data_IF_503305553327
#
_entry.id   IF_503305553327
#
_cell.length_a   1.000
_cell.length_b   1.000
_cell.length_c   1.000
_cell.angle_alpha   90.00
_cell.angle_beta   90.00
_cell.angle_gamma   90.00
#
_symmetry.space_group_name_H-M   'P 1'
#
loop_
_entity.id
_entity.type
_entity.pdbx_description
1 polymer ?
#
# COMPACT_ATOMS: atom_id res chain seq x y z
N UNK A 1 7.41 -65.47 -55.61
CA UNK A 1 6.09 -64.89 -56.00
C UNK A 1 6.46 -63.55 -54.83
N UNK A 2 6.63 -62.26 -54.97
CA UNK A 2 6.57 -60.97 -54.19
C UNK A 2 5.17 -60.96 -53.83
N UNK A 3 5.15 -60.94 -52.47
CA UNK A 3 3.71 -60.67 -51.74
C UNK A 3 3.74 -59.48 -51.92
N UNK A 4 2.40 -58.59 -52.14
CA UNK A 4 2.14 -57.22 -52.65
C UNK A 4 1.87 -56.54 -51.10
N UNK A 5 2.26 -55.30 -50.69
CA UNK A 5 2.31 -55.10 -49.52
C UNK A 5 0.79 -54.41 -49.24
N UNK A 6 -0.40 -54.99 -49.16
CA UNK A 6 -1.73 -53.89 -47.97
C UNK A 6 -1.58 -52.58 -47.87
N UNK A 7 -2.46 -51.99 -49.21
CA UNK A 7 -2.48 -51.00 -49.05
C UNK A 7 -3.05 -50.49 -47.79
N UNK A 8 -2.40 -49.52 -46.34
CA UNK A 8 -2.96 -49.16 -45.43
C UNK A 8 -3.87 -48.17 -45.88
N UNK A 9 -5.48 -48.56 -44.97
CA UNK A 9 -6.44 -47.32 -45.41
C UNK A 9 -6.05 -45.85 -45.04
N UNK A 10 -7.03 -45.19 -45.06
CA UNK A 10 -6.70 -43.47 -45.17
C UNK A 10 -7.49 -43.52 -43.89
N UNK A 11 -6.22 -43.03 -43.03
CA UNK A 11 -7.45 -42.56 -41.43
C UNK A 11 -7.58 -41.33 -41.51
N UNK A 12 -8.99 -41.17 -41.21
CA UNK A 12 -9.74 -39.61 -41.45
C UNK A 12 -9.27 -38.78 -39.56
N UNK A 13 -8.56 -37.84 -39.79
CA UNK A 13 -8.56 -36.98 -38.70
C UNK A 13 -9.95 -35.79 -39.05
N UNK A 14 -10.94 -36.40 -37.85
CA UNK A 14 -11.89 -35.42 -37.58
C UNK A 14 -11.90 -34.79 -35.93
N UNK A 15 -11.66 -33.48 -36.21
CA UNK A 15 -11.50 -32.61 -35.08
C UNK A 15 -13.29 -32.39 -33.91
N UNK A 16 -13.45 -32.51 -32.98
CA UNK A 16 -14.49 -32.12 -32.54
C UNK A 16 -14.53 -30.12 -33.03
N UNK A 17 -15.61 -29.80 -33.21
CA UNK A 17 -15.22 -28.44 -33.62
C UNK A 17 -15.50 -27.84 -32.67
N UNK A 18 -15.96 -28.09 -31.08
CA UNK A 18 -16.41 -27.16 -29.92
C UNK A 18 -14.57 -27.52 -29.23
N UNK A 19 -13.73 -28.83 -29.27
CA UNK A 19 -12.58 -28.32 -29.03
C UNK A 19 -11.78 -27.73 -29.29
N UNK A 20 -11.66 -27.88 -30.83
CA UNK A 20 -11.24 -26.85 -31.72
C UNK A 20 -11.63 -25.19 -31.73
N UNK A 21 -12.59 -25.00 -31.29
CA UNK A 21 -13.09 -23.78 -30.72
C UNK A 21 -12.59 -22.96 -29.51
N UNK A 22 -12.39 -23.76 -28.95
CA UNK A 22 -12.03 -23.60 -27.10
C UNK A 22 -10.50 -23.85 -27.34
N UNK A 23 -9.45 -24.41 -27.87
CA UNK A 23 -8.21 -24.39 -28.32
C UNK A 23 -7.77 -23.16 -29.33
N UNK A 24 -8.38 -22.86 -29.94
CA UNK A 24 -8.18 -21.91 -30.80
C UNK A 24 -8.52 -20.53 -30.01
N UNK A 25 -9.56 -20.14 -28.79
CA UNK A 25 -9.88 -18.91 -28.34
C UNK A 25 -9.58 -18.82 -27.11
N UNK A 26 -8.78 -20.45 -26.66
CA UNK A 26 -8.26 -20.34 -25.23
C UNK A 26 -6.93 -19.53 -24.93
N UNK A 27 -6.56 -19.24 -25.61
CA UNK A 27 -5.62 -18.26 -25.03
C UNK A 27 -6.31 -17.10 -24.23
N UNK A 28 -7.24 -16.42 -24.33
CA UNK A 28 -8.01 -15.51 -23.28
C UNK A 28 -7.97 -16.09 -22.18
N UNK A 29 -8.29 -17.41 -22.65
CA UNK A 29 -8.77 -18.10 -20.97
C UNK A 29 -7.43 -18.59 -20.15
N UNK A 30 -6.40 -18.83 -21.00
CA UNK A 30 -5.15 -19.14 -20.64
C UNK A 30 -4.51 -18.01 -19.67
N UNK A 31 -4.45 -16.98 -20.66
CA UNK A 31 -4.00 -15.46 -20.07
C UNK A 31 -4.74 -14.76 -18.39
N UNK A 32 -5.85 -14.79 -18.57
CA UNK A 32 -6.53 -15.15 -17.46
C UNK A 32 -6.11 -15.35 -16.16
N UNK A 33 -5.98 -16.68 -16.39
CA UNK A 33 -5.43 -17.93 -15.73
C UNK A 33 -4.58 -17.49 -14.80
N UNK A 34 -2.81 -17.50 -15.91
CA UNK A 34 -2.05 -16.79 -15.22
C UNK A 34 -2.00 -15.80 -14.77
N UNK A 35 -2.46 -14.54 -15.10
CA UNK A 35 -2.63 -13.15 -14.38
C UNK A 35 -3.82 -13.85 -12.89
N UNK A 36 -4.24 -14.44 -12.90
CA UNK A 36 -5.23 -14.61 -11.17
C UNK A 36 -4.29 -15.55 -10.64
N UNK A 37 -3.25 -16.69 -11.22
CA UNK A 37 -2.40 -17.44 -10.48
C UNK A 37 -1.02 -16.63 -9.91
N UNK A 38 -0.96 -15.69 -10.67
CA UNK A 38 0.10 -14.34 -10.49
C UNK A 38 -0.07 -13.89 -9.75
N UNK A 39 -1.72 -13.25 -9.28
CA UNK A 39 -2.14 -12.33 -8.05
C UNK A 39 -2.75 -13.04 -6.93
N UNK A 40 -2.82 -14.74 -7.36
CA UNK A 40 -2.81 -15.54 -5.75
C UNK A 40 -1.64 -16.13 -5.12
N UNK A 41 -0.44 -16.23 -6.05
CA UNK A 41 0.83 -16.38 -5.27
C UNK A 41 1.58 -14.95 -5.06
N UNK A 42 1.13 -13.64 -5.21
CA UNK A 42 1.62 -12.22 -4.84
C UNK A 42 0.90 -12.13 -3.46
N UNK A 43 -0.38 -12.46 -3.39
CA UNK A 43 -1.39 -12.10 -1.77
C UNK A 43 -1.28 -13.43 -0.90
N UNK A 44 -0.61 -14.78 -1.39
CA UNK A 44 -0.35 -15.63 -0.61
C UNK A 44 1.00 -15.32 0.16
N UNK A 45 2.45 -14.67 -0.32
CA UNK A 45 3.37 -14.15 -0.04
C UNK A 45 3.51 -13.05 0.94
N UNK A 46 1.88 -11.70 0.55
CA UNK A 46 1.99 -10.59 1.29
C UNK A 46 1.48 -11.55 2.80
N UNK A 47 0.56 -12.10 2.86
CA UNK A 47 -0.12 -12.63 3.89
C UNK A 47 1.19 -13.54 5.17
N UNK A 48 2.08 -13.80 4.51
CA UNK A 48 2.98 -14.69 4.59
C UNK A 48 3.77 -13.79 5.86
N UNK A 49 4.58 -13.17 5.06
CA UNK A 49 5.42 -11.89 5.42
C UNK A 49 4.76 -10.91 6.23
N UNK A 50 3.22 -10.51 6.70
CA UNK A 50 2.87 -9.87 7.58
C UNK A 50 2.77 -10.89 8.77
N UNK A 51 2.54 -11.97 8.87
CA UNK A 51 2.41 -13.25 9.77
C UNK A 51 3.85 -12.89 9.96
N UNK A 52 5.05 -13.15 9.48
CA UNK A 52 6.05 -13.08 9.90
C UNK A 52 6.41 -11.84 11.10
N UNK A 53 6.23 -10.87 10.15
CA UNK A 53 6.91 -9.56 11.12
C UNK A 53 5.44 -9.59 12.42
N UNK A 54 4.55 -9.89 12.41
CA UNK A 54 3.60 -9.63 13.72
C UNK A 54 4.06 -10.63 14.49
N UNK A 55 5.07 -12.39 14.65
CA UNK A 55 4.97 -12.96 15.19
C UNK A 55 6.63 -11.89 15.51
N UNK A 56 7.67 -11.79 14.98
CA UNK A 56 8.53 -11.21 14.58
C UNK A 56 8.62 -9.89 16.03
N UNK A 57 7.17 -9.06 15.84
CA UNK A 57 7.23 -7.91 17.18
C UNK A 57 7.04 -8.47 18.22
N UNK A 58 5.79 -9.78 18.14
CA UNK A 58 5.61 -10.48 19.22
C UNK A 58 6.61 -10.58 20.43
N UNK A 59 7.42 -10.93 19.60
CA UNK A 59 8.88 -12.16 20.51
C UNK A 59 9.49 -10.68 20.56
N UNK A 60 9.79 -9.99 19.79
CA UNK A 60 10.78 -8.83 19.91
C UNK A 60 10.28 -8.09 21.66
N UNK A 61 8.67 -8.13 21.61
CA UNK A 61 7.97 -7.35 22.53
C UNK A 61 8.15 -8.31 23.82
N UNK A 62 7.80 -9.71 23.50
CA UNK A 62 8.46 -10.68 24.84
C UNK A 62 9.52 -10.78 25.43
N UNK A 63 10.63 -10.48 24.17
CA UNK A 63 12.15 -10.42 25.11
C UNK A 63 12.43 -9.19 25.76
N UNK A 64 11.91 -8.23 25.03
CA UNK A 64 12.02 -6.93 25.61
C UNK A 64 11.20 -6.91 26.97
N UNK A 65 10.49 -7.51 27.37
CA UNK A 65 9.48 -7.28 28.56
C UNK A 65 10.23 -8.41 29.35
N UNK A 66 10.71 -9.80 29.09
CA UNK A 66 11.63 -10.57 29.64
C UNK A 66 12.87 -10.40 29.85
N UNK A 67 13.53 -9.28 29.17
CA UNK A 67 14.91 -8.32 29.74
C UNK A 67 14.49 -7.06 30.70
N UNK A 68 13.56 -6.91 30.92
CA UNK A 68 13.13 -5.54 31.93
C UNK A 68 12.44 -6.12 33.15
N UNK A 69 12.04 -7.46 33.17
CA UNK A 69 11.79 -8.22 34.44
C UNK A 69 12.86 -8.09 35.32
N UNK A 70 12.28 -7.84 36.61
CA UNK A 70 13.06 -7.10 37.76
C UNK A 70 14.26 -8.11 37.75
N UNK A 71 15.26 -7.91 38.24
CA UNK A 71 16.05 -9.15 39.05
C UNK A 71 16.08 -9.30 40.36
N UNK A 72 15.31 -10.43 40.36
CA UNK A 72 14.83 -10.76 42.13
C UNK A 72 15.34 -10.43 43.08
N UNK A 73 17.42 -10.42 43.41
CA UNK A 73 17.91 -9.75 43.61
C UNK A 73 17.97 -8.20 43.85
N UNK A 74 18.21 -7.28 42.99
CA UNK A 74 17.87 -5.96 43.17
C UNK A 74 16.70 -5.42 43.43
N UNK A 75 15.53 -6.09 43.80
CA UNK A 75 14.09 -5.95 43.59
C UNK A 75 13.58 -4.45 44.73
N UNK A 76 14.36 -5.24 45.80
CA UNK A 76 14.36 -4.69 47.35
C UNK A 76 14.82 -3.41 47.37
N UNK A 77 15.87 -2.53 46.53
CA UNK A 77 16.28 -1.72 46.37
C UNK A 77 15.65 -0.31 45.71
N UNK A 78 14.62 -1.13 44.78
CA UNK A 78 13.61 -0.39 44.14
C UNK A 78 12.09 -0.21 44.53
N UNK A 79 11.97 -0.77 46.13
CA UNK A 79 10.58 -0.46 46.55
C UNK A 79 11.01 0.98 47.78
N UNK A 80 10.03 1.90 47.61
CA UNK A 80 10.27 2.57 48.30
C UNK A 80 10.33 2.63 49.70
N UNK A 81 11.23 3.17 50.25
CA UNK A 81 11.45 2.98 51.64
C UNK A 81 10.60 4.47 52.64
N UNK A 82 9.84 4.16 53.02
CA UNK A 82 9.71 5.06 54.03
C UNK A 82 9.86 5.42 55.92
N UNK A 83 10.58 6.67 55.83
CA UNK A 83 10.91 6.61 57.43
C UNK A 83 10.18 7.47 58.35
N UNK A 84 9.62 6.84 58.97
CA UNK A 84 8.35 7.61 60.07
C UNK A 84 9.40 8.28 61.35
N UNK A 85 9.47 10.05 60.74
CA UNK A 85 10.18 10.94 61.94
C UNK A 85 9.67 11.28 62.83
N UNK A 86 9.41 12.12 64.23
CA UNK A 86 8.21 12.43 65.50
C UNK A 86 7.77 13.41 64.68
N UNK A 87 7.87 14.32 63.74
CA UNK A 87 7.47 15.30 63.12
C UNK A 87 6.59 14.89 62.10
N UNK A 88 7.84 14.14 60.98
CA UNK A 88 6.62 14.31 59.52
C UNK A 88 7.48 12.74 59.01
N UNK A 89 6.94 12.24 57.95
CA UNK A 89 7.56 11.09 57.09
C UNK A 89 8.33 11.65 55.68
N UNK A 90 9.26 10.65 55.55
CA UNK A 90 10.07 11.07 54.65
C UNK A 90 10.06 9.38 53.86
N UNK A 91 9.57 9.25 52.10
CA UNK A 91 9.38 8.81 51.50
C UNK A 91 10.80 8.34 49.96
N UNK A 92 12.00 7.54 50.00
CA UNK A 92 12.66 7.48 49.37
C UNK A 92 12.24 6.66 48.25
N UNK A 93 12.30 7.34 47.18
CA UNK A 93 11.92 6.41 45.95
C UNK A 93 12.80 6.91 45.00
N UNK A 94 13.07 6.16 43.56
CA UNK A 94 14.11 6.27 42.49
C UNK A 94 12.92 7.16 41.64
N UNK A 95 13.29 8.46 41.14
CA UNK A 95 12.37 9.27 39.90
C UNK A 95 12.42 8.30 38.80
N UNK A 96 11.65 7.61 38.21
CA UNK A 96 11.60 7.25 37.42
C UNK A 96 11.57 7.97 36.10
N UNK A 97 12.24 8.34 35.04
CA UNK A 97 11.96 9.71 34.36
C UNK A 97 11.23 9.35 33.09
N UNK A 98 10.68 7.94 33.23
CA UNK A 98 9.10 8.19 32.70
C UNK A 98 7.93 8.89 32.88
N UNK A 99 7.87 8.55 34.34
CA UNK A 99 6.06 8.98 34.78
C UNK A 99 6.81 11.03 34.76
N UNK A 100 7.32 11.69 34.53
CA UNK A 100 7.07 12.95 33.96
C UNK A 100 7.22 12.82 33.27
N UNK A 101 7.80 12.10 31.59
CA UNK A 101 7.31 12.27 30.85
C UNK A 101 6.21 11.77 30.54
N UNK A 102 5.37 11.21 30.97
CA UNK A 102 4.04 10.28 30.77
C UNK A 102 2.99 11.73 30.95
N UNK A 103 3.05 12.46 31.42
CA UNK A 103 2.34 13.76 31.65
C UNK A 103 2.55 14.76 30.29
N UNK A 104 3.65 14.88 29.65
CA UNK A 104 3.88 15.56 28.57
C UNK A 104 3.65 14.96 27.25
N UNK A 105 3.19 13.14 27.04
CA UNK A 105 3.45 12.57 25.91
C UNK A 105 1.98 11.87 25.46
N UNK A 106 1.37 11.92 26.43
CA UNK A 106 0.07 11.62 26.30
C UNK A 106 -1.19 12.63 25.21
N UNK A 107 -0.25 13.56 24.62
CA UNK A 107 -0.94 14.58 23.42
C UNK A 107 -1.05 14.05 22.47
N UNK A 108 -1.84 13.14 21.97
CA UNK A 108 -2.51 12.91 20.36
C UNK A 108 -1.67 11.97 19.39
N UNK A 109 -1.86 10.83 19.62
CA UNK A 109 -1.94 10.10 18.24
C UNK A 109 -3.75 10.31 17.53
N UNK A 110 -3.34 10.87 16.22
CA UNK A 110 -4.34 11.16 15.29
C UNK A 110 -5.74 12.29 15.67
N UNK A 111 -5.52 13.25 15.41
CA UNK A 111 -6.43 14.37 15.15
C UNK A 111 -5.20 15.81 14.73
N UNK A 112 -5.93 16.36 13.93
CA UNK A 112 -5.26 17.26 13.38
C UNK A 112 -4.60 18.81 14.67
N UNK A 113 -3.18 18.67 13.91
CA UNK A 113 -2.31 19.57 14.77
C UNK A 113 -2.97 20.69 15.76
N UNK A 114 -2.50 20.66 16.82
CA UNK A 114 -2.80 21.24 17.44
C UNK A 114 -1.42 22.02 17.60
N UNK A 115 -1.66 23.56 17.35
CA UNK A 115 -0.41 24.95 17.60
C UNK A 115 0.03 24.44 18.88
N UNK A 116 0.97 23.99 19.31
CA UNK A 116 1.62 24.27 20.23
C UNK A 116 2.58 25.14 20.35
N UNK A 117 2.25 26.10 21.85
CA UNK A 117 3.09 27.83 21.91
C UNK A 117 3.82 27.18 21.93
N UNK A 118 4.57 27.63 21.15
CA UNK A 118 6.09 27.69 21.05
C UNK A 118 6.84 28.32 22.10
N UNK A 119 6.79 28.22 23.30
CA UNK A 119 7.66 29.02 24.68
C UNK A 119 9.28 28.13 23.99
N UNK A 120 9.70 30.09 23.48
CA UNK A 120 11.48 30.04 23.63
C UNK A 120 12.06 29.71 21.97
N UNK A 121 11.43 29.84 20.97
CA UNK A 121 11.58 29.79 19.91
C UNK A 121 11.42 31.13 18.98
N UNK A 122 12.92 32.13 18.61
CA UNK A 122 12.39 33.47 17.63
C UNK A 122 11.97 33.13 16.50
N UNK A 123 10.94 33.97 16.44
CA UNK A 123 10.00 33.77 15.07
C UNK A 123 10.61 33.59 13.86
N UNK A 124 12.05 34.11 13.29
CA UNK A 124 13.02 33.48 12.99
C UNK A 124 13.33 32.11 12.54
N UNK A 125 13.25 31.49 13.66
CA UNK A 125 14.02 29.92 13.84
C UNK A 125 12.35 29.27 12.93
N UNK A 126 11.36 29.60 14.01
CA UNK A 126 9.93 29.11 13.25
C UNK A 126 9.66 29.34 11.59
N UNK A 127 9.97 30.42 11.19
CA UNK A 127 10.30 30.59 9.82
C UNK A 127 11.37 29.54 8.99
N UNK A 128 12.96 29.59 9.64
CA UNK A 128 13.67 28.29 9.08
C UNK A 128 12.94 27.25 8.96
N UNK A 129 12.49 26.57 9.85
CA UNK A 129 12.18 25.12 10.01
C UNK A 129 10.70 24.76 9.11
N UNK A 130 9.83 25.78 8.92
CA UNK A 130 8.81 26.01 7.58
C UNK A 130 9.15 25.57 6.44
N UNK A 131 10.40 26.53 6.49
CA UNK A 131 11.19 26.25 4.70
C UNK A 131 11.79 25.25 4.48
N UNK A 132 12.85 24.79 5.52
CA UNK A 132 13.52 23.49 5.78
C UNK A 132 12.39 22.04 5.33
N UNK A 133 11.19 22.08 6.20
CA UNK A 133 10.05 21.25 5.93
C UNK A 133 9.14 21.20 4.31
N UNK A 134 9.39 22.47 4.05
CA UNK A 134 8.40 22.67 2.66
C UNK A 134 9.53 22.13 1.00
N UNK A 135 10.47 21.95 1.49
CA UNK A 135 12.30 21.69 0.65
C UNK A 135 12.24 20.07 1.07
N UNK A 136 12.28 19.24 2.17
CA UNK A 136 12.03 18.15 2.32
C UNK A 136 10.84 17.87 1.84
N UNK A 137 9.70 18.02 1.88
CA UNK A 137 8.16 17.50 0.84
C UNK A 137 8.33 17.71 -0.43
N UNK A 138 9.25 19.02 -1.13
CA UNK A 138 9.16 19.00 -2.18
C UNK A 138 10.20 17.97 -3.12
N UNK A 139 10.92 18.07 -2.26
CA UNK A 139 12.18 16.45 -2.69
C UNK A 139 11.71 15.82 -2.64
N UNK A 140 10.81 14.89 -1.69
CA UNK A 140 10.59 13.54 -1.66
C UNK A 140 8.98 13.48 -2.88
N UNK A 141 8.19 14.58 -3.05
CA UNK A 141 7.72 15.16 -4.21
C UNK A 141 8.27 14.35 -5.21
N UNK A 142 9.66 15.55 -6.03
CA UNK A 142 10.36 15.26 -6.83
C UNK A 142 10.67 14.06 -7.21
N UNK A 143 10.97 13.08 -6.23
CA UNK A 143 11.92 11.48 -6.11
C UNK A 143 10.58 10.72 -6.49
N UNK A 144 9.58 10.77 -5.88
CA UNK A 144 8.26 9.58 -6.05
C UNK A 144 7.65 10.24 -7.61
N UNK A 145 7.93 11.48 -7.86
CA UNK A 145 7.59 11.37 -9.57
C UNK A 145 8.47 11.09 -10.40
N UNK A 146 9.80 10.57 -10.29
CA UNK A 146 10.67 10.33 -10.60
C UNK A 146 10.32 8.22 -10.58
N UNK A 147 9.65 7.83 -9.77
CA UNK A 147 10.09 6.82 -9.58
C UNK A 147 9.32 5.78 -10.88
N UNK A 148 9.64 4.69 -10.84
CA UNK A 148 8.89 3.66 -12.08
C UNK A 148 7.83 3.60 -12.03
N UNK A 149 7.20 2.81 -11.15
CA UNK A 149 6.05 3.11 -10.81
C UNK A 149 4.52 4.36 -10.95
N UNK A 150 5.23 5.52 -10.72
CA UNK A 150 4.63 6.75 -11.27
C UNK A 150 4.32 6.82 -12.48
N UNK A 151 5.84 6.75 -13.35
CA UNK A 151 5.65 6.76 -14.66
C UNK A 151 4.70 6.14 -15.30
N UNK A 152 4.65 5.06 -14.62
CA UNK A 152 4.04 3.77 -15.37
C UNK A 152 2.61 4.40 -15.31
N UNK A 153 2.02 4.77 -14.35
CA UNK A 153 1.09 4.87 -14.05
C UNK A 153 0.01 6.47 -14.55
N UNK A 154 0.81 7.15 -14.70
CA UNK A 154 0.99 8.45 -15.45
C UNK A 154 1.08 7.95 -17.09
N UNK A 155 1.80 6.94 -17.69
CA UNK A 155 1.39 6.94 -19.00
C UNK A 155 0.21 6.05 -19.16
N UNK A 156 -0.36 5.62 -18.47
CA UNK A 156 -1.62 4.65 -17.96
C UNK A 156 -2.51 5.54 -18.47
N UNK A 157 -2.67 6.45 -17.33
CA UNK A 157 -3.41 7.86 -17.55
C UNK A 157 -3.88 8.35 -18.67
N UNK A 158 -2.79 8.87 -19.30
CA UNK A 158 -2.94 9.43 -20.87
C UNK A 158 -2.88 8.35 -21.60
N UNK A 159 -2.84 7.14 -21.68
CA UNK A 159 -3.78 5.92 -22.45
C UNK A 159 -5.10 6.05 -22.46
N UNK A 160 -5.81 5.98 -21.36
CA UNK A 160 -7.17 6.62 -20.77
C UNK A 160 -7.90 7.88 -21.37
N UNK A 161 -6.99 8.60 -21.33
CA UNK A 161 -7.96 10.19 -21.14
C UNK A 161 -7.54 10.20 -22.69
N UNK A 162 -6.37 9.78 -23.45
CA UNK A 162 -6.91 9.68 -25.26
C UNK A 162 -7.99 9.15 -25.58
N UNK A 163 -8.05 7.55 -25.02
CA UNK A 163 -9.23 6.78 -25.54
C UNK A 163 -10.10 7.35 -25.11
N UNK A 164 -10.85 7.97 -23.84
CA UNK A 164 -11.79 9.32 -23.54
C UNK A 164 -12.01 10.23 -24.50
N UNK A 165 -11.19 11.32 -24.74
CA UNK A 165 -11.39 11.90 -25.85
C UNK A 165 -11.28 11.46 -27.53
N UNK A 166 -10.91 10.34 -27.71
CA UNK A 166 -11.71 9.77 -28.56
C UNK A 166 -12.71 9.35 -28.95
N UNK A 167 -13.29 8.65 -27.91
CA UNK A 167 -14.87 8.67 -27.32
C UNK A 167 -15.92 9.96 -27.79
N UNK A 168 -15.29 10.77 -27.00
CA UNK A 168 -16.07 11.89 -26.94
C UNK A 168 -16.40 12.91 -28.26
N UNK A 169 -15.28 12.46 -29.04
CA UNK A 169 -14.73 13.25 -30.72
C UNK A 169 -15.97 12.18 -31.33
N UNK A 170 -15.94 11.16 -31.51
CA UNK A 170 -17.08 10.22 -31.58
C UNK A 170 -18.30 10.49 -32.13
N UNK A 171 -18.77 10.97 -30.55
CA UNK A 171 -19.89 11.32 -29.87
C UNK A 171 -20.46 12.26 -31.12
N UNK A 172 -19.51 13.56 -30.68
CA UNK A 172 -19.65 14.89 -31.18
C UNK A 172 -19.94 14.84 -32.83
N UNK A 173 -18.80 14.17 -33.11
CA UNK A 173 -19.48 13.61 -34.99
C UNK A 173 -21.00 13.26 -35.19
N UNK A 174 -21.26 12.19 -34.53
CA UNK A 174 -22.68 11.55 -34.55
C UNK A 174 -23.91 12.56 -34.50
N UNK A 175 -23.50 13.60 -33.23
CA UNK A 175 -24.96 14.20 -32.93
C UNK A 175 -24.81 15.76 -33.88
N UNK A 176 -23.20 15.45 -34.81
CA UNK A 176 -23.58 16.96 -35.94
C UNK A 176 -23.97 15.98 -37.20
N UNK A 177 -24.06 14.88 -37.31
CA UNK A 177 -24.57 14.17 -38.60
C UNK A 177 -25.86 14.38 -38.39
N UNK A 178 -26.62 13.81 -37.38
CA UNK A 178 -27.90 14.15 -36.69
C UNK A 178 -28.66 14.85 -37.04
N UNK A 179 -27.96 16.46 -36.48
CA UNK A 179 -28.47 17.78 -36.58
C UNK A 179 -28.26 17.89 -38.37
N UNK A 180 -27.62 17.80 -39.05
CA UNK A 180 -27.43 18.04 -40.35
C UNK A 180 -28.03 17.51 -41.21
N UNK A 181 -28.83 16.15 -41.01
CA UNK A 181 -29.95 15.60 -41.49
C UNK A 181 -31.14 16.10 -41.18
N UNK A 182 -31.18 16.38 -39.98
CA UNK A 182 -32.79 16.88 -39.70
C UNK A 182 -33.24 18.70 -40.07
N UNK A 183 -31.68 19.56 -40.51
CA UNK A 183 -31.67 20.55 -41.09
C UNK A 183 -31.90 20.44 -42.76
N UNK A 184 -31.91 19.14 -43.51
CA UNK A 184 -31.49 18.76 -44.85
C UNK A 184 -33.46 18.80 -45.13
N UNK A 185 -33.80 17.43 -43.87
CA UNK A 185 -35.10 16.97 -44.10
C UNK A 185 -36.15 18.29 -43.66
N UNK A 186 -35.77 19.57 -43.60
CA UNK A 186 -36.85 20.49 -42.94
C UNK A 186 -36.99 21.27 -44.25
N UNK A 187 -35.90 21.39 -45.35
CA UNK A 187 -36.00 22.10 -46.17
C UNK A 187 -35.98 21.53 -47.64
N UNK A 188 -36.23 20.28 -47.30
CA UNK A 188 -37.14 19.54 -48.56
C UNK A 188 -38.68 19.00 -48.48
#
# INVERSE_FOLDING_TARGET
>A
MKKRRSKQSKVHLIFDEKERADFLTGFRKRNLERKLKRKQTLDALLKEEKKRIKKSQKEALHNAIKSQSQVPEIQHLLEPVTYDLPDHTVTISEINNMDSLHASTTINMDEGIPAAPVAGKSQDEVEKLRKVIKDLKNKRIKTLKKSKTQLEAKKLQKKKDKQKAKRMKKLLKKSLKHTKKKHKKKNS
#
